data_IF_375312641955
#
_entry.id   IF_375312641955
#
_cell.length_a   1.000
_cell.length_b   1.000
_cell.length_c   1.000
_cell.angle_alpha   90.00
_cell.angle_beta   90.00
_cell.angle_gamma   90.00
#
_symmetry.space_group_name_H-M   'P 1'
#
loop_
_entity.id
_entity.type
_entity.pdbx_description
1 polymer ?
#
# COMPACT_ATOMS: atom_id res chain seq x y z
N UNK A 1 8.58 5.85 -32.36
CA UNK A 1 7.68 5.03 -32.22
C UNK A 1 7.64 4.69 -30.53
N UNK A 2 6.63 5.98 -29.97
CA UNK A 2 6.73 5.66 -28.74
C UNK A 2 5.58 4.88 -28.09
N UNK A 3 6.05 4.26 -27.19
CA UNK A 3 5.16 3.30 -25.95
C UNK A 3 4.76 4.07 -25.05
N UNK A 4 4.11 5.17 -24.62
CA UNK A 4 3.15 5.92 -23.79
C UNK A 4 2.32 4.82 -22.75
N UNK A 5 2.68 5.46 -21.61
CA UNK A 5 1.90 4.41 -20.44
C UNK A 5 2.58 3.20 -20.35
N UNK A 6 3.38 2.89 -19.33
CA UNK A 6 3.50 1.95 -18.58
C UNK A 6 2.76 1.79 -17.52
N UNK A 7 1.66 0.92 -17.53
CA UNK A 7 0.65 0.58 -16.38
C UNK A 7 1.69 -0.11 -15.47
N UNK A 8 1.69 0.78 -14.26
CA UNK A 8 2.08 -0.02 -13.11
C UNK A 8 0.99 -0.61 -12.29
N UNK A 9 1.26 -1.69 -12.18
CA UNK A 9 -0.02 -3.04 -11.49
C UNK A 9 0.46 -2.78 -10.05
N UNK A 10 -0.17 -2.93 -9.64
CA UNK A 10 0.10 -2.89 -7.45
C UNK A 10 -0.55 -4.55 -7.37
N UNK A 11 0.49 -5.39 -7.13
CA UNK A 11 0.23 -6.60 -6.46
C UNK A 11 -1.19 -6.99 -5.48
N UNK A 12 -1.43 -7.23 -4.67
CA UNK A 12 -2.35 -7.99 -3.51
C UNK A 12 -1.01 -8.36 -2.86
N UNK A 13 -0.59 -7.54 -1.62
CA UNK A 13 0.58 -7.91 -0.84
C UNK A 13 0.16 -8.84 -0.04
N UNK A 14 -1.37 -9.29 0.39
CA UNK A 14 -2.28 -10.36 1.71
C UNK A 14 -3.43 -10.86 0.78
N UNK A 15 -3.89 -12.44 1.03
CA UNK A 15 -4.68 -12.94 0.78
C UNK A 15 -5.85 -12.52 1.17
N UNK A 16 -7.28 -12.01 0.84
CA UNK A 16 -8.06 -10.93 1.47
C UNK A 16 -8.95 -10.62 0.90
N UNK A 17 -10.14 -9.85 1.27
CA UNK A 17 -10.74 -9.15 0.54
C UNK A 17 -10.96 -7.58 0.49
N UNK A 18 -10.97 -6.85 -0.85
CA UNK A 18 -10.16 -5.24 -0.22
C UNK A 18 -11.68 -4.58 0.03
N UNK A 19 -11.76 -4.18 0.68
CA UNK A 19 -12.45 -2.80 1.81
C UNK A 19 -12.53 -1.28 1.18
N UNK A 20 -13.20 -0.79 1.53
CA UNK A 20 -12.87 0.72 1.55
C UNK A 20 -12.18 1.61 2.70
N UNK A 21 -11.08 2.01 2.99
CA UNK A 21 -10.93 2.94 4.09
C UNK A 21 -12.24 3.24 5.01
N UNK A 22 -13.22 4.01 4.33
CA UNK A 22 -14.51 4.07 5.32
C UNK A 22 -14.79 3.53 6.55
N UNK A 23 -14.84 2.02 5.79
CA UNK A 23 -15.38 0.93 6.84
C UNK A 23 -14.72 0.69 7.78
N UNK A 24 -13.38 1.34 8.03
CA UNK A 24 -12.75 1.07 8.91
C UNK A 24 -12.95 1.46 10.03
N UNK A 25 -12.83 1.44 11.25
CA UNK A 25 -13.46 2.40 12.82
C UNK A 25 -12.20 2.91 13.40
N UNK A 26 -11.04 2.66 12.92
CA UNK A 26 -10.03 3.70 13.09
C UNK A 26 -10.16 5.14 12.29
N UNK A 27 -10.33 6.38 13.01
CA UNK A 27 -9.89 7.75 12.35
C UNK A 27 -8.88 8.24 11.87
N UNK A 28 -7.93 7.44 11.72
CA UNK A 28 -6.49 8.08 11.02
C UNK A 28 -6.73 7.72 9.45
N UNK A 29 -7.08 6.42 9.33
CA UNK A 29 -7.50 5.54 8.37
C UNK A 29 -8.66 5.69 7.15
N UNK A 30 -10.06 6.27 8.06
CA UNK A 30 -10.98 6.73 7.13
C UNK A 30 -11.62 7.73 7.12
N UNK A 31 -10.53 9.01 7.82
CA UNK A 31 -10.51 9.98 7.52
C UNK A 31 -9.15 10.24 6.49
N UNK A 32 -8.36 9.55 6.02
CA UNK A 32 -7.61 9.38 4.68
C UNK A 32 -6.60 10.29 4.90
N UNK A 33 -5.56 11.07 6.33
CA UNK A 33 -5.05 11.75 6.82
C UNK A 33 -3.65 11.34 6.32
N UNK A 34 -3.33 9.65 6.58
CA UNK A 34 -2.44 9.64 6.10
C UNK A 34 -1.94 9.34 4.77
N UNK A 35 -2.72 9.49 3.80
CA UNK A 35 -3.30 9.60 2.13
C UNK A 35 -4.70 8.70 1.58
N UNK A 36 -4.57 8.75 0.10
CA UNK A 36 -5.62 7.63 -0.11
C UNK A 36 -4.86 6.19 -0.60
N UNK A 37 -5.79 5.20 -0.43
CA UNK A 37 -5.43 3.54 -0.24
C UNK A 37 -6.69 2.73 -0.23
N UNK A 38 -6.38 1.90 -0.31
CA UNK A 38 -7.54 0.97 0.62
C UNK A 38 -6.83 -0.08 1.26
N UNK A 39 -8.24 -0.82 2.28
CA UNK A 39 -7.96 -1.89 3.07
C UNK A 39 -8.04 -3.08 2.59
N UNK A 40 -7.82 -4.42 3.24
CA UNK A 40 -7.95 -5.74 2.91
C UNK A 40 -8.31 -6.31 3.84
N UNK A 41 -9.49 -7.20 4.21
CA UNK A 41 -9.03 -8.10 5.18
C UNK A 41 -9.05 -9.77 4.88
N UNK A 42 -7.64 -9.27 5.60
CA UNK A 42 -6.71 -10.55 5.50
C UNK A 42 -7.43 -11.93 6.00
N UNK A 43 -6.99 -12.99 4.98
CA UNK A 43 -7.85 -14.04 4.81
C UNK A 43 -6.40 -15.25 5.53
N UNK A 44 -5.04 -14.88 5.09
CA UNK A 44 -4.17 -15.60 5.42
C UNK A 44 -3.04 -14.65 6.36
N UNK A 45 -1.70 -15.72 6.78
CA UNK A 45 -0.83 -14.90 7.36
C UNK A 45 0.48 -14.55 6.91
N UNK A 46 0.80 -14.51 5.35
CA UNK A 46 1.60 -14.35 4.81
C UNK A 46 1.54 -12.53 4.34
N UNK A 47 2.23 -11.85 4.11
CA UNK A 47 2.88 -10.70 3.77
C UNK A 47 3.61 -10.47 2.93
N UNK A 48 3.31 -10.09 1.71
CA UNK A 48 4.06 -9.97 0.94
C UNK A 48 4.35 -8.43 0.29
N UNK A 49 5.50 -7.86 -0.77
CA UNK A 49 5.72 -7.11 -1.33
C UNK A 49 4.66 -6.77 -2.37
N UNK A 50 3.95 -5.90 -2.20
CA UNK A 50 3.07 -5.17 -3.51
C UNK A 50 3.67 -4.97 -4.80
N UNK A 51 4.97 -4.44 -5.09
CA UNK A 51 5.73 -3.78 -5.41
C UNK A 51 7.26 -3.80 -5.13
N UNK A 52 8.02 -4.03 -6.57
CA UNK A 52 9.26 -3.15 -6.14
C UNK A 52 9.61 -2.25 -5.82
N UNK A 53 10.43 -1.79 -4.92
CA UNK A 53 10.30 -0.92 -3.98
C UNK A 53 11.52 -0.29 -2.94
N UNK A 54 11.78 0.56 -1.83
CA UNK A 54 12.43 0.03 -0.65
C UNK A 54 11.77 0.53 0.32
N UNK A 55 11.72 -0.31 1.59
CA UNK A 55 11.32 -0.21 2.86
C UNK A 55 12.17 1.18 3.66
N UNK A 56 10.94 1.76 4.13
CA UNK A 56 11.69 3.19 4.27
C UNK A 56 11.24 3.08 5.92
N UNK A 57 10.45 2.65 6.55
CA UNK A 57 9.87 2.32 7.67
C UNK A 57 9.68 0.60 8.17
N UNK A 58 9.95 0.27 8.98
CA UNK A 58 9.41 -0.73 9.73
C UNK A 58 8.77 -0.42 11.46
N UNK A 59 7.65 -0.83 11.58
CA UNK A 59 7.23 -0.40 13.04
C UNK A 59 8.08 -1.16 14.11
N UNK A 60 7.89 -0.85 15.27
CA UNK A 60 9.00 -1.55 16.13
C UNK A 60 8.53 -2.87 16.91
N UNK A 61 7.00 -2.25 16.68
CA UNK A 61 6.04 -3.76 16.75
C UNK A 61 6.16 -5.22 15.90
N UNK A 62 6.56 -4.75 14.53
CA UNK A 62 6.15 -5.26 13.55
C UNK A 62 4.72 -5.20 12.74
N UNK A 63 3.84 -4.81 13.24
CA UNK A 63 2.81 -4.64 12.84
C UNK A 63 2.74 -3.95 11.07
N UNK A 64 3.16 -2.84 11.07
CA UNK A 64 3.51 -1.73 9.87
C UNK A 64 4.81 -2.07 9.45
N UNK A 65 4.97 -1.64 8.12
CA UNK A 65 5.50 -1.42 7.13
C UNK A 65 5.41 -0.87 6.14
N UNK A 66 6.60 0.47 5.35
CA UNK A 66 6.32 1.12 4.87
C UNK A 66 7.41 0.94 3.43
N UNK A 67 6.86 0.55 2.24
CA UNK A 67 7.35 0.45 0.74
C UNK A 67 7.09 1.34 0.36
N UNK A 68 8.30 2.54 0.08
CA UNK A 68 7.81 3.54 -1.09
C UNK A 68 8.47 3.29 -2.19
N UNK A 69 8.16 3.82 -3.03
CA UNK A 69 8.88 3.97 -4.75
C UNK A 69 8.87 4.74 -4.51
N UNK A 70 10.34 5.14 -5.60
CA UNK A 70 10.09 6.68 -6.11
C UNK A 70 9.65 6.65 -7.73
N UNK A 71 8.60 7.51 -8.00
CA UNK A 71 8.67 7.58 -9.54
C UNK A 71 9.76 8.44 -10.09
N UNK A 72 9.62 8.37 -11.06
CA UNK A 72 10.64 9.42 -11.82
C UNK A 72 10.23 11.05 -12.09
N UNK A 73 8.63 10.89 -11.96
CA UNK A 73 8.01 12.64 -11.92
C UNK A 73 7.52 13.13 -10.09
N UNK A 74 8.73 12.31 -9.48
CA UNK A 74 8.31 12.86 -8.31
C UNK A 74 7.78 12.53 -7.43
N UNK A 75 6.76 11.61 -7.35
CA UNK A 75 5.38 10.76 -6.82
C UNK A 75 6.03 9.99 -6.16
N UNK A 76 5.65 10.13 -4.52
CA UNK A 76 5.94 8.48 -3.96
C UNK A 76 4.83 7.85 -3.84
N UNK A 77 4.63 6.63 -3.69
CA UNK A 77 3.37 5.79 -3.04
C UNK A 77 3.99 5.24 -1.64
N UNK A 78 3.12 5.25 -0.87
CA UNK A 78 4.03 4.69 0.58
C UNK A 78 2.25 3.86 0.75
N UNK A 79 3.13 2.33 0.81
CA UNK A 79 1.90 1.25 1.15
C UNK A 79 2.32 1.34 2.48
N UNK A 80 1.03 1.34 3.72
CA UNK A 80 1.27 1.10 5.04
C UNK A 80 0.46 -0.31 5.79
N UNK A 81 0.98 -1.41 5.35
CA UNK A 81 0.36 -2.31 5.90
C UNK A 81 0.55 -2.16 7.54
#
# INVERSE_FOLDING_TARGET
>A
MFKMFKKKSIKSPISGKVIELSKIQDGVFSQKIMGEGVAIDSTGDIVYAPINGKIVVVAETKHAFCNRIRKWDGTSYSCWF
#
